data_IF_228457741733
#
_entry.id   IF_228457741733
#
_cell.length_a   1.000
_cell.length_b   1.000
_cell.length_c   1.000
_cell.angle_alpha   90.00
_cell.angle_beta   90.00
_cell.angle_gamma   90.00
#
_symmetry.space_group_name_H-M   'P 1'
#
loop_
_entity.id
_entity.type
_entity.pdbx_description
1 polymer ?
#
# COMPACT_ATOMS: atom_id res chain seq x y z
N UNK A 1 -8.54 28.34 -30.12
CA UNK A 1 -7.48 28.74 -29.36
C UNK A 1 -7.30 27.04 -28.24
N UNK A 2 -6.65 26.06 -28.91
CA UNK A 2 -6.35 24.86 -27.99
C UNK A 2 -5.79 25.39 -26.68
N UNK A 3 -6.02 25.08 -25.60
CA UNK A 3 -5.13 25.66 -24.04
C UNK A 3 -4.77 23.57 -24.18
N UNK A 4 -2.97 23.97 -24.17
CA UNK A 4 -2.54 22.74 -23.79
C UNK A 4 -2.80 23.02 -22.07
N UNK A 5 -3.09 22.64 -21.64
CA UNK A 5 -2.83 21.89 -19.90
C UNK A 5 -1.30 21.92 -20.35
N UNK A 6 -0.33 22.35 -20.02
CA UNK A 6 0.65 22.15 -19.47
C UNK A 6 0.40 20.96 -17.83
N UNK A 7 0.74 19.81 -18.40
CA UNK A 7 0.38 18.87 -17.30
C UNK A 7 2.03 19.02 -16.74
N UNK A 8 1.88 19.89 -15.71
CA UNK A 8 2.81 19.50 -14.56
C UNK A 8 2.82 18.24 -13.73
N UNK A 9 4.36 17.88 -14.25
CA UNK A 9 4.34 16.55 -13.25
C UNK A 9 3.57 16.61 -11.71
N UNK A 10 2.63 15.73 -11.66
CA UNK A 10 1.81 15.62 -10.19
C UNK A 10 2.70 14.92 -9.41
N UNK A 11 3.48 15.81 -8.67
CA UNK A 11 3.82 15.43 -7.41
C UNK A 11 2.94 14.53 -6.76
N UNK A 12 3.50 13.18 -6.25
CA UNK A 12 2.64 12.21 -5.31
C UNK A 12 2.80 11.88 -4.30
N UNK A 13 2.90 12.63 -3.48
CA UNK A 13 3.39 12.06 -2.31
C UNK A 13 3.14 10.91 -2.03
N UNK A 14 4.55 10.28 -1.92
CA UNK A 14 4.15 9.29 -0.91
C UNK A 14 5.31 8.72 0.53
N UNK A 15 4.36 8.09 1.51
CA UNK A 15 5.10 8.58 3.18
C UNK A 15 5.13 6.80 3.27
N UNK A 16 6.29 6.24 3.97
CA UNK A 16 6.34 5.34 4.67
C UNK A 16 6.37 5.61 6.42
N UNK A 17 5.37 5.17 7.18
CA UNK A 17 5.34 5.36 8.29
C UNK A 17 4.86 3.53 9.19
N UNK A 18 5.35 3.31 10.21
CA UNK A 18 4.81 2.45 11.17
C UNK A 18 4.16 3.00 11.86
N UNK A 19 2.92 2.13 11.40
CA UNK A 19 1.47 2.22 12.18
C UNK A 19 1.37 0.38 13.02
N UNK A 20 0.27 0.84 14.19
CA UNK A 20 -0.09 0.05 14.37
C UNK A 20 -1.59 -0.66 13.98
N UNK A 21 -1.47 -2.02 13.39
CA UNK A 21 -3.08 -2.58 12.86
C UNK A 21 -3.40 -4.20 13.69
N UNK A 22 -4.71 -3.79 14.11
CA UNK A 22 -5.27 -4.86 14.39
C UNK A 22 -6.28 -5.48 13.62
N UNK A 23 -6.81 -6.61 14.30
CA UNK A 23 -7.83 -7.77 13.46
C UNK A 23 -8.58 -7.01 14.15
N UNK A 24 -10.31 -6.71 13.51
CA UNK A 24 -11.30 -6.20 14.35
C UNK A 24 -11.84 -7.45 14.92
N UNK A 25 -11.82 -8.75 14.84
CA UNK A 25 -12.79 -9.61 14.73
C UNK A 25 -11.42 -10.21 16.02
N UNK A 26 -10.43 -9.80 16.19
CA UNK A 26 -9.90 -10.80 17.53
C UNK A 26 -8.87 -9.02 17.93
N UNK A 27 -9.47 -8.16 18.89
CA UNK A 27 -9.27 -7.03 19.04
C UNK A 27 -7.51 -6.75 19.66
N UNK A 28 -7.29 -8.12 20.49
CA UNK A 28 -6.33 -8.57 21.23
C UNK A 28 -5.05 -8.91 20.49
N UNK A 29 -5.34 -9.13 19.11
CA UNK A 29 -4.20 -8.87 18.33
C UNK A 29 -4.05 -7.63 17.41
N UNK A 30 -2.74 -7.09 18.10
CA UNK A 30 -2.20 -5.96 17.11
C UNK A 30 -0.79 -6.00 16.87
N UNK A 31 -0.39 -5.81 15.42
CA UNK A 31 0.98 -5.54 14.80
C UNK A 31 1.56 -4.18 14.68
N UNK A 32 2.80 -4.08 14.60
CA UNK A 32 3.54 -3.45 14.13
C UNK A 32 3.70 -2.76 12.81
N UNK A 33 3.53 -2.20 11.71
CA UNK A 33 3.81 -2.95 10.74
C UNK A 33 4.38 -1.28 9.96
N UNK A 34 5.00 -1.03 8.99
CA UNK A 34 5.62 -0.36 7.88
C UNK A 34 4.56 0.01 6.77
N UNK A 35 3.88 1.07 6.87
CA UNK A 35 3.20 0.80 5.62
C UNK A 35 2.97 1.82 4.63
N UNK A 36 3.12 2.05 3.38
CA UNK A 36 3.38 2.88 2.55
C UNK A 36 1.91 3.43 2.25
N UNK A 37 1.77 5.04 2.03
CA UNK A 37 0.41 5.71 2.07
C UNK A 37 0.50 6.23 0.64
N UNK A 38 0.27 5.89 -0.04
CA UNK A 38 0.05 6.37 -1.84
C UNK A 38 -1.34 6.48 -1.80
N UNK A 39 -1.10 7.97 -2.53
CA UNK A 39 -2.74 8.30 -2.72
C UNK A 39 -3.15 8.00 -3.99
N UNK A 40 -2.19 7.54 -4.79
CA UNK A 40 -2.94 7.33 -5.97
C UNK A 40 -3.50 5.76 -5.76
N UNK A 41 -3.50 5.16 -5.20
CA UNK A 41 -3.72 3.87 -4.79
C UNK A 41 -5.46 4.13 -4.38
N UNK A 42 -6.36 3.11 -4.97
CA UNK A 42 -7.47 2.78 -4.63
C UNK A 42 -7.77 1.74 -4.01
N UNK A 43 -7.08 0.97 -3.66
CA UNK A 43 -6.84 -0.12 -2.69
C UNK A 43 -5.47 -0.25 -1.88
N UNK A 44 -6.16 -1.19 -0.67
CA UNK A 44 -4.88 -1.13 0.40
C UNK A 44 -4.59 -2.70 0.80
N UNK A 45 -3.24 -2.81 0.81
CA UNK A 45 -2.94 -4.08 0.21
C UNK A 45 -1.97 -4.52 1.55
N UNK A 46 -2.40 -5.98 2.16
CA UNK A 46 -1.46 -6.22 3.28
C UNK A 46 -0.31 -7.66 2.96
N UNK A 47 1.16 -7.26 3.04
CA UNK A 47 1.65 -8.55 2.78
C UNK A 47 1.24 -9.97 3.55
N UNK A 48 1.51 -10.92 3.07
CA UNK A 48 1.13 -12.32 3.38
C UNK A 48 1.48 -12.72 4.92
N UNK A 49 2.99 -12.29 5.14
CA UNK A 49 3.44 -12.19 6.85
C UNK A 49 2.67 -11.30 7.65
N UNK A 50 2.44 -10.13 7.80
CA UNK A 50 1.72 -9.46 8.13
C UNK A 50 0.04 -10.22 8.17
N UNK A 51 -1.01 -10.34 7.13
CA UNK A 51 -2.23 -11.19 7.06
C UNK A 51 -1.57 -12.55 8.35
N UNK A 52 -0.56 -13.42 8.40
CA UNK A 52 -0.64 -14.61 9.10
C UNK A 52 -0.18 -13.82 10.68
N UNK A 53 0.54 -12.98 10.63
CA UNK A 53 0.34 -12.32 12.11
C UNK A 53 -1.17 -11.99 12.67
N UNK A 54 -1.50 -11.34 11.82
CA UNK A 54 -2.98 -10.90 12.14
C UNK A 54 -4.05 -12.74 12.40
N UNK A 55 -4.08 -13.45 11.78
CA UNK A 55 -4.77 -14.14 11.67
C UNK A 55 -5.52 -13.85 11.04
N UNK A 56 -5.28 -13.74 9.73
CA UNK A 56 -6.61 -12.92 8.50
C UNK A 56 -6.56 -14.51 7.58
N UNK A 57 -8.03 -15.06 7.23
CA UNK A 57 -8.31 -15.38 6.33
C UNK A 57 -8.75 -14.80 4.86
N UNK A 58 -8.43 -15.20 3.83
CA UNK A 58 -8.62 -14.71 2.77
C UNK A 58 -7.99 -15.42 1.10
N UNK A 59 -8.69 -14.66 0.70
CA UNK A 59 -7.90 -15.00 -1.06
C UNK A 59 -6.53 -14.01 -0.77
N UNK A 60 -5.54 -14.69 -1.03
CA UNK A 60 -4.18 -14.13 -1.71
C UNK A 60 -4.08 -13.60 -3.30
N UNK A 61 -4.02 -12.35 -3.56
CA UNK A 61 -3.81 -11.89 -4.63
C UNK A 61 -2.38 -11.77 -5.03
N UNK A 62 -1.97 -11.59 -6.21
CA UNK A 62 -0.47 -11.51 -6.61
C UNK A 62 -0.58 -9.96 -7.10
N UNK A 63 0.22 -9.08 -6.60
CA UNK A 63 0.37 -7.59 -7.52
C UNK A 63 1.42 -7.62 -7.69
N UNK A 64 1.79 -7.26 -8.67
CA UNK A 64 3.11 -6.87 -9.76
C UNK A 64 3.47 -5.15 -8.72
N UNK A 65 4.74 -4.72 -8.24
CA UNK A 65 5.06 -3.65 -7.66
C UNK A 65 6.07 -3.52 -8.19
N UNK A 66 6.12 -1.78 -9.69
CA UNK A 66 7.37 -1.14 -9.97
C UNK A 66 7.66 -0.06 -8.81
N UNK A 67 8.73 -0.29 -8.16
CA UNK A 67 8.97 1.04 -8.09
C UNK A 67 9.90 1.93 -8.47
N UNK A 68 9.69 3.12 -8.24
CA UNK A 68 10.97 4.53 -8.28
C UNK A 68 12.03 4.17 -8.72
N UNK A 69 13.01 3.38 -8.15
CA UNK A 69 14.11 2.48 -7.81
C UNK A 69 14.20 1.41 -9.03
N UNK A 70 13.37 0.64 -9.38
CA UNK A 70 13.14 -0.56 -10.41
C UNK A 70 11.50 -0.56 -11.13
N UNK A 71 11.76 -0.15 -12.10
CA UNK A 71 11.00 0.02 -13.61
C UNK A 71 10.37 -1.39 -13.97
N UNK A 72 11.49 -1.88 -13.40
CA UNK A 72 10.22 -3.92 -13.70
C UNK A 72 10.04 -4.26 -12.89
N UNK A 73 8.32 -4.23 -12.89
CA UNK A 73 7.40 -4.90 -11.92
C UNK A 73 8.18 -6.29 -11.55
N UNK A 74 7.98 -6.49 -10.40
CA UNK A 74 8.28 -8.13 -9.58
C UNK A 74 7.09 -8.31 -8.81
#
# INVERSE_FOLDING_TARGET
MTRKSSQGAKEILLLCKEITVGNPKTPEIQEKAVALFDCGSQLSFVSKDLAKRLNLKGNEDEIRIASFGNKIPK
#
